data_IF_599826501823
#
_entry.id   IF_599826501823
#
_cell.length_a   1.000
_cell.length_b   1.000
_cell.length_c   1.000
_cell.angle_alpha   90.00
_cell.angle_beta   90.00
_cell.angle_gamma   90.00
#
_symmetry.space_group_name_H-M   'P 1'
#
loop_
_entity.id
_entity.type
_entity.pdbx_description
1 polymer ?
#
# COMPACT_ATOMS: atom_id res chain seq x y z
N UNK A 1 -12.13 0.05 -11.29
CA UNK A 1 -11.44 0.56 -9.75
C UNK A 1 -11.07 1.86 -9.84
N UNK A 2 -11.25 2.81 -8.93
CA UNK A 2 -10.48 4.01 -8.84
C UNK A 2 -9.47 4.10 -7.16
N UNK A 3 -9.20 3.52 -7.54
CA UNK A 3 -7.99 3.67 -6.28
C UNK A 3 -6.58 4.74 -6.14
N UNK A 4 -7.11 5.38 -5.38
CA UNK A 4 -5.56 6.41 -4.77
C UNK A 4 -4.33 5.83 -4.72
N UNK A 5 -3.28 6.41 -4.87
CA UNK A 5 -2.05 5.94 -4.55
C UNK A 5 -1.37 5.75 -3.41
N UNK A 6 -2.40 5.73 -2.14
CA UNK A 6 -2.00 5.08 -1.33
C UNK A 6 -2.91 3.70 -0.85
N UNK A 7 -3.80 3.96 -1.48
CA UNK A 7 -4.92 2.63 -1.36
C UNK A 7 -3.98 1.34 -2.90
N UNK A 8 -3.28 2.04 -3.65
CA UNK A 8 -2.47 1.06 -4.34
C UNK A 8 -1.57 0.19 -3.79
N UNK A 9 -0.06 1.14 -2.97
CA UNK A 9 0.07 0.81 -1.88
C UNK A 9 -0.10 -0.29 -0.99
N UNK A 10 -1.41 0.17 -0.15
CA UNK A 10 -1.90 -0.56 1.00
C UNK A 10 -2.22 -2.47 0.16
N UNK A 11 -2.99 -2.36 -0.88
CA UNK A 11 -3.24 -3.55 -1.58
C UNK A 11 -1.66 -4.49 -1.96
N UNK A 12 -0.90 -4.05 -2.10
CA UNK A 12 0.63 -4.76 -2.26
C UNK A 12 0.78 -5.51 -0.96
N UNK A 13 0.45 -4.68 0.31
CA UNK A 13 0.93 -5.58 1.65
C UNK A 13 -0.43 -6.45 1.75
N UNK A 14 -1.55 -6.29 1.49
CA UNK A 14 -2.49 -7.55 1.61
C UNK A 14 -2.74 -8.94 1.06
N UNK A 15 -1.97 -8.63 0.27
CA UNK A 15 -1.70 -9.99 -0.80
C UNK A 15 -0.86 -11.26 0.40
N UNK A 16 -0.15 -10.09 1.90
CA UNK A 16 0.33 -11.15 3.00
C UNK A 16 -0.40 -11.63 3.91
N UNK A 17 -1.60 -10.81 4.33
CA UNK A 17 -2.40 -10.86 4.79
C UNK A 17 -3.23 -11.98 4.74
N UNK A 18 -2.77 -13.05 4.76
CA UNK A 18 -3.60 -13.92 5.15
C UNK A 18 -4.67 -13.79 6.67
N UNK A 19 -5.51 -12.99 6.50
CA UNK A 19 -6.76 -12.78 7.48
C UNK A 19 -7.10 -14.09 7.26
N UNK A 20 -6.92 -14.82 7.70
CA UNK A 20 -8.41 -16.04 8.35
C UNK A 20 -9.94 -15.36 8.25
N UNK A 21 -11.14 -16.17 7.70
CA UNK A 21 -12.33 -15.52 7.86
C UNK A 21 -12.44 -15.08 9.25
N UNK A 22 -11.88 -15.94 10.24
CA UNK A 22 -12.41 -14.97 11.55
C UNK A 22 -12.41 -13.96 12.12
N UNK A 23 -10.72 -13.03 11.46
CA UNK A 23 -10.05 -11.60 11.90
C UNK A 23 -10.88 -11.02 11.11
N UNK A 24 -12.03 -11.06 9.66
CA UNK A 24 -12.33 -10.45 9.50
C UNK A 24 -13.54 -9.69 9.74
N UNK A 25 -14.05 -11.02 10.60
CA UNK A 25 -15.55 -10.88 11.18
C UNK A 25 -15.34 -9.99 12.42
N UNK A 26 -14.26 -9.99 13.34
CA UNK A 26 -13.80 -9.85 14.86
C UNK A 26 -14.02 -8.45 14.81
N UNK A 27 -13.34 -7.43 13.92
CA UNK A 27 -13.15 -5.98 13.47
C UNK A 27 -12.75 -6.10 15.13
N UNK A 28 -11.52 -6.21 15.55
CA UNK A 28 -11.07 -6.06 17.07
C UNK A 28 -10.08 -4.49 16.82
N UNK A 29 -10.07 -4.62 18.53
CA UNK A 29 -8.65 -3.48 18.49
C UNK A 29 -7.30 -3.94 18.07
N UNK A 30 -7.30 -5.32 17.74
CA UNK A 30 -6.38 -5.77 16.87
C UNK A 30 -5.37 -5.35 15.36
N UNK A 31 -7.26 -5.31 14.95
CA UNK A 31 -7.24 -5.32 13.42
C UNK A 31 -6.97 -3.69 13.48
N UNK A 32 -7.79 -2.63 13.77
CA UNK A 32 -7.31 -1.36 13.86
C UNK A 32 -5.92 -1.30 13.79
N UNK A 33 -4.95 -1.67 14.91
CA UNK A 33 -3.80 -1.68 15.00
C UNK A 33 -2.64 -1.89 13.66
N UNK A 34 -3.27 -2.88 13.56
CA UNK A 34 -2.44 -3.54 11.93
C UNK A 34 -2.78 -2.85 11.15
N UNK A 35 -3.92 -1.99 10.71
CA UNK A 35 -4.19 -1.65 10.27
C UNK A 35 -3.39 -0.11 10.09
N UNK A 36 -3.56 0.99 11.04
CA UNK A 36 -2.75 1.97 11.55
C UNK A 36 -1.16 1.52 11.25
N UNK A 37 -0.45 0.38 11.20
CA UNK A 37 0.83 -0.08 10.97
C UNK A 37 0.76 -0.35 9.61
N UNK A 38 0.07 -0.76 8.88
CA UNK A 38 0.16 -1.12 7.21
C UNK A 38 0.10 0.74 7.34
N UNK A 39 -0.81 1.53 6.97
CA UNK A 39 -0.93 2.55 6.56
C UNK A 39 0.19 3.74 6.87
N UNK A 40 0.80 3.57 8.24
CA UNK A 40 2.27 3.83 8.20
C UNK A 40 3.14 4.14 7.22
N UNK A 41 3.35 2.14 7.49
CA UNK A 41 4.46 1.65 6.57
C UNK A 41 4.46 1.93 4.87
N UNK A 42 2.75 1.93 4.31
CA UNK A 42 2.72 2.82 2.78
C UNK A 42 2.82 4.08 2.88
N UNK A 43 2.99 5.35 3.74
CA UNK A 43 3.49 6.79 3.97
C UNK A 43 4.08 6.74 3.39
N UNK A 44 5.85 5.81 4.41
CA UNK A 44 7.39 5.88 3.97
C UNK A 44 7.67 5.29 3.34
N UNK A 45 6.94 4.09 2.20
CA UNK A 45 7.41 3.85 0.71
C UNK A 45 6.91 4.91 0.07
N UNK A 46 5.54 5.47 0.12
CA UNK A 46 5.34 6.67 -0.54
C UNK A 46 6.36 7.91 -0.26
N UNK A 47 6.53 7.87 0.60
CA UNK A 47 7.59 8.76 1.43
C UNK A 47 8.96 8.69 0.28
N UNK A 48 9.45 7.40 0.66
CA UNK A 48 10.79 7.36 0.03
C UNK A 48 10.60 7.38 -1.47
N UNK A 49 9.58 7.20 -2.10
CA UNK A 49 9.65 7.30 -3.97
C UNK A 49 8.96 9.02 -4.05
N UNK A 50 8.99 9.67 -3.42
CA UNK A 50 8.25 10.97 -3.27
C UNK A 50 7.39 10.78 -4.01
N UNK A 51 6.18 10.42 -3.47
CA UNK A 51 4.46 10.25 -4.01
C UNK A 51 3.81 10.36 -2.63
N UNK A 52 4.21 11.09 -1.22
CA UNK A 52 3.48 11.00 -0.39
C UNK A 52 2.47 12.38 -0.28
N UNK A 53 2.99 13.32 -1.20
CA UNK A 53 2.43 14.23 -1.13
C UNK A 53 1.13 14.17 -2.21
N UNK A 54 0.85 13.02 -2.48
CA UNK A 54 0.18 12.39 -3.61
C UNK A 54 -0.96 11.43 -2.98
N UNK A 55 -0.78 10.92 -1.77
CA UNK A 55 -1.60 9.66 -1.46
C UNK A 55 -2.79 9.73 -1.35
N UNK A 56 -3.24 10.53 -1.35
CA UNK A 56 -4.94 10.61 -1.48
C UNK A 56 -5.46 10.76 -3.02
N UNK A 57 -4.62 11.01 -4.43
CA UNK A 57 -4.58 11.43 -5.35
C UNK A 57 -5.18 9.75 -6.04
N UNK A 58 -6.08 10.11 -7.30
CA UNK A 58 -6.27 8.94 -8.21
C UNK A 58 -5.36 8.44 -8.59
N UNK A 59 -4.96 7.29 -8.63
CA UNK A 59 -3.31 6.84 -9.60
C UNK A 59 -3.39 6.45 -10.76
N UNK A 60 -4.83 6.87 -11.19
CA UNK A 60 -4.67 6.46 -12.55
C UNK A 60 -4.56 8.28 -13.26
N UNK A 61 -4.16 9.35 -12.31
CA UNK A 61 -4.18 11.02 -12.94
C UNK A 61 -2.95 10.97 -12.19
N UNK A 62 -2.17 10.09 -12.26
CA UNK A 62 -0.45 10.51 -12.36
C UNK A 62 0.28 10.28 -13.40
N UNK A 63 1.08 11.41 -13.81
CA UNK A 63 2.10 10.88 -15.00
C UNK A 63 2.58 9.63 -14.98
N UNK A 64 3.27 9.37 -16.36
CA UNK A 64 3.66 8.15 -16.38
C UNK A 64 5.22 7.67 -15.40
N UNK A 65 6.15 8.55 -15.43
CA UNK A 65 6.98 8.28 -14.41
C UNK A 65 6.86 8.41 -13.11
N UNK A 66 5.86 9.45 -12.50
CA UNK A 66 5.52 8.50 -11.30
C UNK A 66 4.30 7.00 -11.16
N UNK A 67 3.43 7.23 -12.39
CA UNK A 67 2.81 6.01 -12.18
C UNK A 67 3.88 4.47 -11.89
N UNK A 68 5.07 4.59 -12.53
CA UNK A 68 6.50 3.53 -12.42
C UNK A 68 6.87 4.23 -10.85
N UNK A 69 6.86 4.60 -10.71
CA UNK A 69 7.36 4.92 -9.14
C UNK A 69 6.21 4.38 -7.89
N UNK A 70 5.23 4.19 -8.45
CA UNK A 70 4.15 3.42 -7.78
C UNK A 70 3.77 1.98 -7.88
N UNK A 71 4.40 1.48 -8.74
CA UNK A 71 4.49 0.33 -9.52
C UNK A 71 5.90 -0.28 -8.01
N UNK A 72 6.78 0.67 -8.72
CA UNK A 72 7.75 -0.07 -7.73
C UNK A 72 7.59 -0.28 -6.15
N UNK A 73 6.77 1.06 -5.56
CA UNK A 73 6.12 0.93 -3.95
C UNK A 73 5.52 0.05 -3.66
N UNK A 74 4.23 -0.37 -4.53
CA UNK A 74 3.51 -1.54 -4.13
C UNK A 74 4.22 -3.01 -4.43
N UNK A 75 5.20 -3.14 -5.38
CA UNK A 75 6.17 -4.14 -5.23
C UNK A 75 7.17 -4.21 -3.76
N UNK A 76 7.23 -3.31 -3.46
CA UNK A 76 8.50 -3.07 -2.15
C UNK A 76 7.30 -3.11 -0.74
N UNK A 77 6.34 -2.52 -1.08
CA UNK A 77 4.80 -2.94 0.11
C UNK A 77 4.96 -4.54 0.31
N UNK A 78 5.22 -5.79 -0.69
CA UNK A 78 4.84 -6.94 -0.76
C UNK A 78 5.81 -7.68 0.44
N UNK A 79 6.76 -6.82 0.73
CA UNK A 79 8.16 -6.79 1.99
C UNK A 79 9.22 -7.86 0.79
N UNK A 80 9.26 -7.98 -0.83
CA UNK A 80 10.28 -9.13 -1.02
C UNK A 80 11.55 -8.48 -0.59
N UNK A 81 11.81 -10.34 -0.80
CA UNK A 81 13.68 -10.58 -0.51
C UNK A 81 14.49 -10.60 -1.78
N UNK A 82 13.78 -10.21 -3.03
CA UNK A 82 14.22 -9.79 -4.38
C UNK A 82 13.23 -8.54 -5.20
N UNK A 83 14.01 -7.89 -5.79
CA UNK A 83 13.02 -6.93 -6.47
C UNK A 83 13.69 -7.28 -8.10
N UNK A 84 13.01 -7.55 -9.26
CA UNK A 84 13.55 -7.86 -10.06
C UNK A 84 12.69 -6.75 -11.08
N UNK A 85 14.26 -5.61 -11.72
CA UNK A 85 13.31 -3.96 -12.41
C UNK A 85 13.38 -4.34 -13.69
#
# INVERSE_FOLDING_TARGET
ANMTVLENVLVGRHTRTREGLFSALLRGPGFKRAEAASTARAMELLEFIGLAHKADHLSRNLPYGEQRKLEIARALASDPGLLLL
#
